data_IF_247674595039
#
_entry.id   IF_247674595039
#
_cell.length_a   1.000
_cell.length_b   1.000
_cell.length_c   1.000
_cell.angle_alpha   90.00
_cell.angle_beta   90.00
_cell.angle_gamma   90.00
#
_symmetry.space_group_name_H-M   'P 1'
#
loop_
_entity.id
_entity.type
_entity.pdbx_description
1 polymer ?
#
# COMPACT_ATOMS: atom_id res chain seq x y z
N UNK A 1 9.10 -16.35 2.21
CA UNK A 1 7.24 -15.47 2.57
C UNK A 1 6.61 -15.60 1.56
N UNK A 2 5.38 -15.49 1.35
CA UNK A 2 4.30 -15.71 0.08
C UNK A 2 4.46 -14.42 -0.48
N UNK A 3 5.18 -14.23 -1.79
CA UNK A 3 5.19 -13.63 -2.56
C UNK A 3 4.27 -12.44 -3.25
N UNK A 4 3.48 -12.44 -2.62
CA UNK A 4 2.28 -11.89 -3.34
C UNK A 4 2.10 -10.56 -3.03
N UNK A 5 2.78 -9.84 -1.67
CA UNK A 5 2.62 -8.46 -1.47
C UNK A 5 3.91 -8.46 -1.04
N UNK A 6 5.10 -9.02 -1.64
CA UNK A 6 6.34 -7.89 -1.54
C UNK A 6 6.35 -6.83 -2.77
N UNK A 7 5.45 -6.39 -3.87
CA UNK A 7 5.99 -5.25 -4.48
C UNK A 7 5.33 -4.09 -3.98
N UNK A 8 3.96 -4.40 -2.90
CA UNK A 8 3.56 -3.33 -2.35
C UNK A 8 4.36 -3.02 -1.33
N UNK A 9 4.97 -3.81 -0.57
CA UNK A 9 5.91 -3.53 0.57
C UNK A 9 6.97 -2.51 0.25
N UNK A 10 7.73 -3.19 -1.29
CA UNK A 10 9.01 -2.27 -1.51
C UNK A 10 8.24 -0.68 -1.76
N UNK A 11 7.10 -0.83 -2.75
CA UNK A 11 6.86 0.44 -2.91
C UNK A 11 6.68 1.46 -1.94
N UNK A 12 6.00 1.16 -0.79
CA UNK A 12 5.59 1.15 0.85
C UNK A 12 6.77 2.01 1.30
N UNK A 13 8.09 1.10 1.27
CA UNK A 13 9.60 1.50 2.01
C UNK A 13 9.81 2.49 0.98
N UNK A 14 9.76 2.61 -0.05
CA UNK A 14 10.34 3.68 -1.03
C UNK A 14 9.31 4.72 -0.91
N UNK A 15 8.27 4.59 -0.71
CA UNK A 15 7.05 6.28 -0.08
C UNK A 15 7.51 6.74 1.06
N UNK A 16 8.10 5.85 2.38
CA UNK A 16 8.21 6.46 3.50
C UNK A 16 9.48 6.64 3.57
N UNK A 17 10.82 6.45 2.67
CA UNK A 17 12.36 7.11 2.56
C UNK A 17 11.90 8.03 1.99
N UNK A 18 10.85 8.81 1.01
CA UNK A 18 11.10 9.58 0.25
C UNK A 18 9.75 11.16 1.03
N UNK A 19 9.30 10.46 2.09
CA UNK A 19 8.32 10.84 3.25
C UNK A 19 8.95 11.61 3.75
N UNK A 20 8.52 13.16 4.90
CA UNK A 20 8.66 14.09 4.97
C UNK A 20 8.88 13.46 6.53
N UNK A 21 8.68 12.67 7.00
CA UNK A 21 8.09 11.94 8.47
C UNK A 21 9.73 11.54 8.51
N UNK A 22 10.83 10.87 7.69
CA UNK A 22 12.13 10.27 7.43
C UNK A 22 13.18 11.44 7.50
N UNK A 23 12.32 12.28 6.08
CA UNK A 23 13.38 13.32 6.00
C UNK A 23 13.89 14.78 6.63
N UNK A 24 12.87 15.02 7.12
CA UNK A 24 12.62 16.22 7.55
C UNK A 24 12.56 15.86 9.65
N UNK A 25 11.78 14.39 9.94
CA UNK A 25 11.72 14.52 11.47
C UNK A 25 13.43 13.83 12.11
N UNK A 26 13.48 12.59 10.53
CA UNK A 26 14.54 11.32 10.92
C UNK A 26 14.10 10.66 11.46
N UNK A 27 12.74 10.17 11.85
CA UNK A 27 12.11 9.04 12.71
C UNK A 27 12.57 7.51 12.12
N UNK A 28 12.98 6.41 12.23
CA UNK A 28 12.31 5.06 11.49
C UNK A 28 11.19 5.29 10.58
N UNK A 29 10.93 4.16 9.35
CA UNK A 29 10.08 4.07 8.66
C UNK A 29 8.67 3.18 9.51
N UNK A 30 9.25 2.62 10.65
CA UNK A 30 8.35 2.11 11.64
C UNK A 30 7.37 2.80 12.34
N UNK A 31 8.11 3.91 13.14
CA UNK A 31 7.52 5.13 14.14
C UNK A 31 7.05 5.84 13.14
N UNK A 32 7.45 6.14 11.86
CA UNK A 32 6.42 7.06 10.42
C UNK A 32 4.95 6.08 10.70
N UNK A 33 5.14 5.46 10.63
CA UNK A 33 4.14 4.35 10.15
C UNK A 33 3.21 4.20 11.83
N UNK A 34 3.75 4.46 13.04
CA UNK A 34 2.93 3.88 13.64
C UNK A 34 2.42 5.15 14.37
N UNK A 35 2.87 6.58 14.63
CA UNK A 35 2.95 7.76 15.21
C UNK A 35 2.27 9.03 14.21
N UNK A 36 2.65 8.97 13.12
CA UNK A 36 2.88 9.69 11.80
C UNK A 36 1.86 9.79 10.92
N UNK A 37 1.04 9.35 10.88
CA UNK A 37 0.34 8.21 9.96
C UNK A 37 -0.90 9.20 9.20
N UNK A 38 -1.10 10.33 10.10
CA UNK A 38 -1.60 11.64 9.26
C UNK A 38 -0.68 12.53 8.64
N UNK A 39 0.64 12.34 8.80
CA UNK A 39 1.45 13.30 8.51
C UNK A 39 2.20 12.48 7.31
N UNK A 40 1.70 11.54 6.70
CA UNK A 40 2.24 10.96 5.68
C UNK A 40 1.83 11.38 4.34
N UNK A 41 2.20 11.42 3.58
CA UNK A 41 1.63 11.63 1.71
C UNK A 41 0.66 10.81 1.82
N UNK A 42 -1.01 11.30 0.86
CA UNK A 42 -1.62 10.32 1.12
C UNK A 42 -1.46 9.22 -0.17
N UNK A 43 -0.03 8.97 -0.82
CA UNK A 43 0.25 8.03 -1.62
C UNK A 43 0.81 7.06 -0.61
N UNK A 44 1.60 7.07 0.05
CA UNK A 44 1.81 6.40 1.37
C UNK A 44 0.48 5.68 2.11
N UNK A 45 -0.22 6.52 2.59
CA UNK A 45 -1.41 5.84 3.14
C UNK A 45 -1.86 5.12 2.22
N UNK A 46 -2.22 5.01 1.21
CA UNK A 46 -2.77 4.11 0.09
C UNK A 46 -1.96 2.84 0.27
N UNK A 47 -0.83 3.27 0.03
CA UNK A 47 0.10 1.90 -0.01
C UNK A 47 -0.01 1.18 1.48
N UNK A 48 -0.07 1.70 1.87
CA UNK A 48 -0.69 1.07 3.19
C UNK A 48 -1.83 0.62 3.81
N UNK A 49 -2.80 1.11 2.87
CA UNK A 49 -4.19 0.39 3.07
C UNK A 49 -3.92 -1.12 2.20
N UNK A 50 -3.17 -1.03 0.83
CA UNK A 50 -3.10 -2.07 0.07
C UNK A 50 -2.64 -3.18 0.91
N UNK A 51 -1.09 -2.97 1.30
CA UNK A 51 -0.25 -3.93 1.61
C UNK A 51 -1.28 -4.63 3.35
N UNK A 52 -2.13 -3.95 3.51
CA UNK A 52 -2.47 -4.69 4.79
C UNK A 52 -3.62 -5.39 4.17
N UNK A 53 -4.64 -5.35 3.09
CA UNK A 53 -5.56 -5.96 2.74
C UNK A 53 -4.92 -7.15 1.90
N UNK A 54 -3.52 -6.85 1.42
CA UNK A 54 -3.09 -8.05 1.23
C UNK A 54 -2.57 -8.95 1.83
N UNK A 55 -1.91 -8.81 2.80
CA UNK A 55 -1.75 -9.55 4.10
C UNK A 55 -2.71 -9.65 4.77
N UNK A 56 -3.87 -9.20 4.97
CA UNK A 56 -5.28 -8.94 5.81
C UNK A 56 -5.58 -10.78 4.55
N UNK A 57 -5.89 -10.84 3.31
CA UNK A 57 -6.12 -11.54 2.13
C UNK A 57 -5.24 -12.88 1.84
N UNK A 58 -4.19 -13.00 3.15
CA UNK A 58 -3.51 -14.35 2.58
C UNK A 58 -3.74 -15.01 3.88
N UNK A 59 -4.01 -13.93 4.97
CA UNK A 59 -4.53 -15.05 6.32
C UNK A 59 -6.28 -15.25 6.62
N UNK A 60 -6.84 -14.44 5.07
CA UNK A 60 -8.42 -15.13 5.52
C UNK A 60 -8.60 -16.45 4.94
N UNK A 61 -8.49 -17.96 5.71
CA UNK A 61 -9.16 -19.23 4.96
C UNK A 61 -10.35 -19.05 3.78
N UNK A 62 -11.02 -18.02 4.19
CA UNK A 62 -12.47 -18.22 3.35
C UNK A 62 -12.46 -17.82 1.67
N UNK A 63 -11.48 -17.19 1.52
CA UNK A 63 -10.51 -16.77 0.30
C UNK A 63 -9.64 -17.51 -0.66
N UNK A 64 -9.34 -18.54 0.46
CA UNK A 64 -8.37 -19.60 -0.11
C UNK A 64 -9.44 -20.80 -0.87
N UNK A 65 -10.50 -20.80 -0.74
CA UNK A 65 -11.24 -22.25 -1.25
C UNK A 65 -12.15 -21.89 -2.40
N UNK A 66 -12.69 -20.44 -2.89
CA UNK A 66 -12.55 -19.36 -4.47
C UNK A 66 -12.21 -18.82 -5.38
N UNK A 67 -10.23 -19.66 -4.86
CA UNK A 67 -9.82 -18.32 -5.59
C UNK A 67 -9.49 -17.05 -4.27
N UNK A 68 -8.26 -16.92 -4.25
CA UNK A 68 -8.01 -15.10 -3.42
C UNK A 68 -8.35 -14.11 -4.56
N UNK A 69 -9.55 -13.81 -4.71
CA UNK A 69 -9.98 -12.72 -5.72
C UNK A 69 -9.12 -11.69 -5.74
N UNK A 70 -7.79 -11.92 -4.47
CA UNK A 70 -6.86 -10.16 -4.12
C UNK A 70 -5.86 -10.90 -5.57
N UNK A 71 -6.04 -11.52 -6.45
CA UNK A 71 -5.37 -11.73 -7.38
C UNK A 71 -5.86 -10.86 -8.63
N UNK A 72 -7.26 -10.90 -8.58
CA UNK A 72 -7.94 -9.88 -9.33
C UNK A 72 -8.12 -8.64 -8.87
N UNK A 73 -8.54 -8.29 -7.98
CA UNK A 73 -8.53 -6.88 -7.38
C UNK A 73 -6.99 -6.28 -7.15
N UNK A 74 -5.88 -7.10 -7.06
CA UNK A 74 -4.46 -6.65 -7.54
C UNK A 74 -3.94 -6.39 -8.90
N UNK A 75 -5.25 -6.90 -9.78
CA UNK A 75 -4.68 -6.76 -11.16
C UNK A 75 -5.89 -4.97 -11.07
N UNK A 76 -7.37 -5.12 -10.31
CA UNK A 76 -7.63 -4.24 -10.72
C UNK A 76 -7.21 -3.03 -9.82
N UNK A 77 -6.60 -3.00 -8.60
CA UNK A 77 -5.85 -1.74 -8.19
C UNK A 77 -4.42 -1.34 -9.37
N UNK A 78 -3.90 -2.38 -9.92
CA UNK A 78 -3.07 -1.59 -10.55
C UNK A 78 -4.02 -0.73 -11.76
N UNK A 79 -4.90 -1.42 -11.90
CA UNK A 79 -5.85 -1.02 -13.43
C UNK A 79 -6.60 0.90 -12.65
N UNK A 80 -6.57 1.05 -11.61
CA UNK A 80 -7.52 1.40 -10.43
C UNK A 80 -6.38 3.21 -10.02
N UNK A 81 -4.56 2.52 -10.16
CA UNK A 81 -3.42 3.61 -9.83
C UNK A 81 -3.50 4.58 -11.16
N UNK A 82 -4.09 3.67 -12.73
CA UNK A 82 -4.02 4.41 -13.45
C UNK A 82 -5.47 5.75 -14.09
N UNK A 83 -6.52 5.45 -13.20
CA UNK A 83 -7.91 5.99 -13.58
C UNK A 83 -7.62 7.08 -11.96
N UNK A 84 -7.02 7.15 -11.82
CA UNK A 84 -6.71 8.69 -10.81
C UNK A 84 -5.69 9.80 -11.06
N UNK A 85 -5.29 9.59 -12.26
CA UNK A 85 -4.56 10.60 -12.90
C UNK A 85 -5.19 10.54 -13.83
N UNK A 86 -6.25 10.88 -14.05
CA UNK A 86 -6.75 11.82 -15.27
C UNK A 86 -8.57 11.85 -15.40
N UNK A 87 -8.79 12.40 -14.02
CA UNK A 87 -10.06 13.41 -13.82
C UNK A 87 -10.10 14.57 -13.08
N UNK A 88 -8.89 15.98 -13.92
CA UNK A 88 -9.93 16.81 -14.37
C UNK A 88 -9.07 17.60 -15.56
N UNK A 89 -10.73 18.22 -16.02
CA UNK A 89 -10.83 18.99 -17.21
C UNK A 89 -10.08 20.16 -17.58
N UNK A 90 -9.53 20.38 -18.69
CA UNK A 90 -10.14 21.32 -19.59
C UNK A 90 -9.96 21.27 -21.03
#
# INVERSE_FOLDING_TARGET
MSMTCEPLLAALKECLMQSDCVLKQGHLPSECLRDHTAELPERCQSLRKATFECKRGLLDMRKRFRGNNAGAVAQQLSEKDETQVSTKPE
#
